data_IF_024586584964
#
_entry.id   IF_024586584964
#
_cell.length_a   1.000
_cell.length_b   1.000
_cell.length_c   1.000
_cell.angle_alpha   90.00
_cell.angle_beta   90.00
_cell.angle_gamma   90.00
#
_symmetry.space_group_name_H-M   'P 1'
#
loop_
_entity.id
_entity.type
_entity.pdbx_description
1 polymer ?
#
# COMPACT_ATOMS: atom_id res chain seq x y z
N UNK A 1 12.26 -13.84 -11.25
CA UNK A 1 12.15 -13.92 -9.62
C UNK A 1 11.07 -14.50 -9.10
N UNK A 2 11.32 -15.15 -7.65
CA UNK A 2 10.35 -15.40 -7.04
C UNK A 2 8.76 -14.72 -6.94
N UNK A 3 7.68 -15.20 -7.26
CA UNK A 3 6.47 -14.01 -6.62
C UNK A 3 6.29 -14.22 -5.15
N UNK A 4 6.79 -13.12 -4.59
CA UNK A 4 6.76 -12.69 -3.31
C UNK A 4 5.56 -11.27 -3.28
N UNK A 5 4.82 -11.14 -2.64
CA UNK A 5 3.84 -10.24 -2.06
C UNK A 5 3.85 -10.23 -0.50
N UNK A 6 4.23 -8.67 0.03
CA UNK A 6 4.55 -8.90 1.13
C UNK A 6 4.17 -7.56 1.98
N UNK A 7 3.50 -7.77 2.88
CA UNK A 7 2.75 -7.05 3.58
C UNK A 7 2.82 -6.21 4.90
N UNK A 8 2.51 -5.26 5.04
CA UNK A 8 3.23 -4.14 6.23
C UNK A 8 1.92 -4.25 7.09
N UNK A 9 1.73 -4.66 8.49
CA UNK A 9 0.22 -4.80 8.76
C UNK A 9 0.67 -4.40 10.43
N UNK A 10 -0.42 -3.64 11.11
CA UNK A 10 -0.52 -3.08 12.41
C UNK A 10 -1.24 -2.05 12.60
N UNK A 11 -1.40 -1.73 13.64
CA UNK A 11 -2.63 -0.36 14.04
C UNK A 11 -2.34 0.66 13.38
N UNK A 12 -3.12 1.52 13.22
CA UNK A 12 -2.39 3.20 13.31
C UNK A 12 -1.56 3.63 14.38
N UNK A 13 -0.74 4.10 13.74
CA UNK A 13 0.54 4.90 14.58
C UNK A 13 1.28 3.95 15.22
N UNK A 14 1.59 2.57 14.63
CA UNK A 14 2.44 1.77 15.05
C UNK A 14 3.84 2.00 14.22
N UNK A 15 4.14 2.91 13.17
CA UNK A 15 5.23 2.74 12.85
C UNK A 15 5.38 2.27 10.95
N UNK A 16 4.11 1.89 11.06
CA UNK A 16 4.13 1.02 9.29
C UNK A 16 4.69 1.42 8.36
N UNK A 17 4.31 3.18 8.42
CA UNK A 17 4.93 3.62 7.09
C UNK A 17 6.34 3.68 7.02
N UNK A 18 6.83 4.79 8.55
CA UNK A 18 8.23 4.42 8.52
C UNK A 18 9.22 3.59 8.33
N UNK A 19 8.79 2.52 8.90
CA UNK A 19 9.21 1.34 8.49
C UNK A 19 9.36 1.02 7.04
N UNK A 20 8.23 0.64 6.47
CA UNK A 20 8.04 0.46 5.33
C UNK A 20 8.73 1.33 3.85
N UNK A 21 9.20 2.22 3.91
CA UNK A 21 9.85 3.75 3.69
C UNK A 21 11.46 2.84 3.98
N UNK A 22 11.67 2.72 5.19
CA UNK A 22 13.44 2.59 5.56
C UNK A 22 13.46 1.28 4.96
N UNK A 23 12.60 0.41 5.34
CA UNK A 23 12.87 -1.41 4.50
C UNK A 23 12.98 -1.30 3.43
N UNK A 24 11.96 -0.96 2.57
CA UNK A 24 11.37 -1.53 1.02
C UNK A 24 12.29 -0.81 -0.15
N UNK A 25 12.05 0.29 0.22
CA UNK A 25 12.86 1.20 -0.51
C UNK A 25 14.53 1.55 -0.36
N UNK A 26 15.00 1.50 0.99
CA UNK A 26 16.09 1.77 0.95
C UNK A 26 17.30 0.41 1.41
N UNK A 27 16.48 -0.90 1.84
CA UNK A 27 17.28 -2.06 1.62
C UNK A 27 17.20 -3.22 1.00
N UNK A 28 15.54 -3.48 0.80
CA UNK A 28 15.16 -4.42 -0.30
C UNK A 28 15.15 -3.84 -1.27
N UNK A 29 15.46 -2.51 -1.53
CA UNK A 29 15.02 -2.03 -3.16
C UNK A 29 14.20 -2.59 -4.10
N UNK A 30 13.02 -2.96 -3.28
CA UNK A 30 11.49 -3.23 -4.23
C UNK A 30 10.70 -1.83 -4.45
N UNK A 31 10.73 -1.84 -5.95
CA UNK A 31 10.28 -0.46 -6.43
C UNK A 31 8.84 -0.44 -6.28
N UNK A 32 7.78 -1.26 -5.97
CA UNK A 32 6.66 -1.10 -6.23
C UNK A 32 5.90 -1.41 -4.58
N UNK A 33 5.99 -0.16 -3.63
CA UNK A 33 5.45 -0.71 -2.47
C UNK A 33 3.84 0.40 -2.65
N UNK A 34 2.85 -0.29 -2.34
CA UNK A 34 1.37 0.62 -2.34
C UNK A 34 1.06 1.08 -1.21
N UNK A 35 0.62 2.10 -1.01
CA UNK A 35 -0.13 2.57 0.14
C UNK A 35 -1.22 3.38 0.03
N UNK A 36 -2.36 3.18 0.66
CA UNK A 36 -3.56 4.24 0.61
C UNK A 36 -3.43 5.71 0.99
N UNK A 37 -2.76 5.62 1.47
CA UNK A 37 -3.01 7.49 1.97
C UNK A 37 -1.85 8.21 1.33
N UNK A 38 -0.71 7.81 1.03
CA UNK A 38 0.41 8.16 -0.44
C UNK A 38 -0.63 8.29 -1.51
N UNK A 39 -2.05 7.16 -1.85
CA UNK A 39 -3.00 7.57 -2.99
C UNK A 39 -3.17 8.78 -2.50
N UNK A 40 -4.31 8.32 -1.69
CA UNK A 40 -4.73 9.53 -1.78
C UNK A 40 -4.37 10.84 -1.14
N UNK A 41 -3.16 11.45 -0.91
CA UNK A 41 -2.74 12.48 -0.58
C UNK A 41 -1.95 12.18 -2.26
N UNK A 42 -2.16 11.81 -3.03
CA UNK A 42 -1.89 12.41 -4.58
C UNK A 42 -3.17 12.59 -4.93
N UNK A 43 -4.23 12.53 -4.70
CA UNK A 43 -5.56 13.25 -5.28
C UNK A 43 -5.75 14.13 -5.12
N UNK A 44 -5.99 14.33 -3.65
CA UNK A 44 -7.03 15.54 -2.79
C UNK A 44 -5.19 15.46 -1.63
N UNK A 45 -4.38 16.57 -2.14
CA UNK A 45 -3.52 16.77 -1.18
C UNK A 45 -3.90 17.71 -0.29
N UNK A 46 -5.02 18.41 -0.33
CA UNK A 46 -5.58 19.07 0.88
C UNK A 46 -6.63 18.52 1.62
N UNK A 47 -7.22 17.79 1.17
CA UNK A 47 -8.34 16.75 1.85
C UNK A 47 -8.82 15.64 1.26
N UNK A 48 -7.22 14.21 2.18
CA UNK A 48 -6.84 13.17 2.04
C UNK A 48 -7.94 12.38 2.06
N UNK A 49 -9.37 12.97 3.41
CA UNK A 49 -10.21 12.20 3.64
C UNK A 49 -11.41 11.97 2.68
N UNK A 50 -11.31 13.14 1.90
CA UNK A 50 -12.88 12.79 0.89
C UNK A 50 -12.00 11.68 -0.53
N UNK A 51 -10.60 11.33 -0.41
CA UNK A 51 -10.20 10.71 -1.10
C UNK A 51 -10.15 9.58 -0.78
N UNK A 52 -10.50 8.72 0.24
CA UNK A 52 -9.60 7.36 1.26
C UNK A 52 -10.47 6.50 0.15
N UNK A 53 -11.77 6.54 0.04
CA UNK A 53 -12.72 5.34 -0.70
C UNK A 53 -12.02 5.14 -2.55
N UNK A 54 -11.94 6.31 -2.83
CA UNK A 54 -11.28 5.99 -4.72
C UNK A 54 -9.28 5.82 -4.17
N UNK A 55 -8.95 6.25 -3.72
CA UNK A 55 -7.79 5.69 -3.02
C UNK A 55 -7.62 4.16 -2.73
N UNK A 56 -8.49 3.49 -2.06
CA UNK A 56 -8.73 1.88 -1.71
C UNK A 56 -8.89 1.72 -2.91
N UNK A 57 -9.64 1.65 -3.55
CA UNK A 57 -9.93 1.36 -5.11
C UNK A 57 -9.21 1.30 -5.96
N UNK A 58 -7.70 2.25 -5.72
CA UNK A 58 -6.78 2.38 -6.79
C UNK A 58 -5.97 1.62 -6.25
N UNK A 59 -5.64 1.02 -4.91
CA UNK A 59 -4.80 0.36 -4.18
C UNK A 59 -5.05 -1.10 -4.62
N UNK A 60 -6.33 -1.55 -4.54
CA UNK A 60 -6.76 -2.59 -4.96
C UNK A 60 -6.63 -3.01 -6.41
N UNK A 61 -7.00 -2.30 -7.55
CA UNK A 61 -6.53 -2.41 -8.21
C UNK A 61 -5.28 -2.71 -8.65
N UNK A 62 -4.12 -1.63 -8.83
CA UNK A 62 -2.90 -2.15 -8.52
C UNK A 62 -2.12 -3.29 -7.97
N UNK A 63 -2.98 -3.75 -7.01
CA UNK A 63 -2.57 -5.06 -6.31
C UNK A 63 -2.89 -6.46 -7.28
N UNK A 64 -3.90 -5.92 -7.97
CA UNK A 64 -4.37 -6.75 -9.04
C UNK A 64 -3.70 -6.91 -10.11
N UNK A 65 -3.15 -5.37 -10.51
CA UNK A 65 -2.41 -5.38 -11.87
C UNK A 65 -0.91 -6.05 -11.22
N UNK A 66 -0.39 -5.64 -10.23
CA UNK A 66 1.10 -6.55 -10.25
C UNK A 66 0.35 -8.10 -10.08
N UNK A 67 -0.24 -8.32 -9.55
CA UNK A 67 -0.33 -10.19 -9.54
C UNK A 67 -0.61 -11.07 -11.18
N UNK A 68 -0.93 -10.17 -11.89
CA UNK A 68 -1.71 -10.33 -13.19
C UNK A 68 -0.07 -10.10 -13.51
N UNK A 69 0.47 -9.16 -13.66
CA UNK A 69 2.10 -9.23 -13.80
C UNK A 69 2.80 -9.88 -13.52
N UNK A 70 3.10 -10.62 -12.50
CA UNK A 70 3.89 -11.73 -11.87
C UNK A 70 5.01 -10.51 -11.42
N UNK A 71 4.58 -9.36 -10.55
CA UNK A 71 5.44 -8.26 -10.19
C UNK A 71 5.55 -8.51 -8.68
N UNK A 72 7.00 -8.43 -8.47
CA UNK A 72 7.20 -8.50 -6.41
C UNK A 72 6.34 -7.21 -6.46
N UNK A 73 5.49 -7.07 -5.33
CA UNK A 73 5.44 -5.73 -4.42
C UNK A 73 4.95 -6.03 -2.89
N UNK A 74 5.30 -4.66 -2.31
CA UNK A 74 4.76 -4.83 -0.98
C UNK A 74 3.79 -3.38 -0.78
N UNK A 75 3.23 -4.05 0.47
CA UNK A 75 1.90 -3.11 0.62
C UNK A 75 1.05 -2.80 2.15
N UNK A 76 1.07 -1.58 2.56
CA UNK A 76 0.38 -1.31 4.09
C UNK A 76 -1.36 -1.76 3.94
N UNK A 77 -1.65 -2.29 5.47
CA UNK A 77 -2.77 -2.20 5.72
C UNK A 77 -2.88 -2.04 7.16
N UNK A 78 -4.12 -1.65 8.05
CA UNK A 78 -4.47 -1.94 9.21
C UNK A 78 -4.72 -3.52 9.31
N UNK A 79 -5.44 -4.25 8.13
CA UNK A 79 -5.91 -5.56 8.16
C UNK A 79 -6.96 -5.60 9.27
N UNK A 80 -7.63 -4.62 9.59
CA UNK A 80 -8.86 -4.18 10.54
C UNK A 80 -10.24 -4.37 9.70
N UNK A 81 -10.10 -4.12 8.56
CA UNK A 81 -11.54 -4.69 7.53
C UNK A 81 -12.08 -6.60 7.69
N UNK A 82 -12.77 -6.36 7.91
CA UNK A 82 -13.67 -7.74 7.91
C UNK A 82 -14.69 -8.25 6.45
N UNK A 83 -14.62 -7.27 5.82
CA UNK A 83 -15.06 -7.24 4.57
C UNK A 83 -13.87 -6.71 3.22
N UNK A 84 -13.95 -6.49 2.06
CA UNK A 84 -13.82 -6.11 0.90
C UNK A 84 -14.04 -4.91 -0.07
N UNK A 85 -14.44 -3.84 0.68
CA UNK A 85 -14.99 -2.47 0.00
C UNK A 85 -16.31 -2.19 0.90
#
# INVERSE_FOLDING_TARGET
MPKIIEIVAGPNGSGKSTFAETFFLKQKKIPTFINSDTIASGISPLDVEQASFQAGRIMLSTIKSCIEQNKHFAFESTLSGKTWL
#
